data_IF_113862861716
#
_entry.id   IF_113862861716
#
_cell.length_a   1.000
_cell.length_b   1.000
_cell.length_c   1.000
_cell.angle_alpha   90.00
_cell.angle_beta   90.00
_cell.angle_gamma   90.00
#
_symmetry.space_group_name_H-M   'P 1'
#
loop_
_entity.id
_entity.type
_entity.pdbx_description
1 polymer ?
#
# COMPACT_ATOMS: atom_id res chain seq x y z
N UNK A 1 17.70 -10.44 -18.35
CA UNK A 1 18.24 -10.33 -18.63
C UNK A 1 18.07 -10.78 -18.64
N UNK A 2 18.28 -11.79 -18.95
CA UNK A 2 18.27 -11.86 -19.22
C UNK A 2 18.10 -11.64 -19.01
N UNK A 3 18.08 -11.97 -19.15
CA UNK A 3 17.07 -12.01 -18.84
C UNK A 3 16.91 -11.39 -18.25
N UNK A 4 16.50 -11.85 -17.49
CA UNK A 4 15.48 -10.83 -17.46
C UNK A 4 15.27 -11.21 -15.76
N UNK A 5 15.67 -12.07 -14.90
CA UNK A 5 15.82 -11.81 -13.57
C UNK A 5 16.32 -10.82 -13.27
N UNK A 6 17.30 -10.58 -13.48
CA UNK A 6 18.79 -9.77 -12.92
C UNK A 6 18.01 -8.27 -13.83
N UNK A 7 16.68 -8.65 -14.40
CA UNK A 7 16.08 -7.59 -15.12
C UNK A 7 15.28 -6.75 -13.91
N UNK A 8 14.92 -7.53 -12.83
CA UNK A 8 13.86 -6.69 -11.93
C UNK A 8 15.03 -5.71 -10.72
N UNK A 9 16.38 -6.79 -10.69
CA UNK A 9 16.70 -5.86 -10.05
C UNK A 9 17.87 -5.01 -10.54
N UNK A 10 18.04 -4.99 -11.88
CA UNK A 10 18.43 -3.93 -12.63
C UNK A 10 17.69 -2.88 -12.74
N UNK A 11 16.61 -3.06 -13.31
CA UNK A 11 15.29 -2.17 -12.92
C UNK A 11 15.28 -0.92 -11.57
N UNK A 12 15.18 -1.52 -10.39
CA UNK A 12 15.76 -0.71 -9.23
C UNK A 12 17.65 -0.36 -9.18
N UNK A 13 18.08 -0.63 -10.17
CA UNK A 13 19.33 -0.36 -9.72
C UNK A 13 19.74 1.16 -10.84
N UNK A 14 18.98 1.11 -12.09
CA UNK A 14 18.96 1.73 -13.19
C UNK A 14 18.01 2.82 -13.38
N UNK A 15 16.71 2.48 -12.91
CA UNK A 15 15.70 3.88 -12.87
C UNK A 15 15.96 4.99 -11.71
N UNK A 16 15.07 5.89 -11.73
CA UNK A 16 14.99 7.19 -11.23
C UNK A 16 15.17 7.08 -9.48
N UNK A 17 15.24 7.59 -8.61
CA UNK A 17 14.96 6.94 -7.38
C UNK A 17 13.60 6.99 -7.11
N UNK A 18 12.13 7.41 -7.69
CA UNK A 18 11.62 7.53 -7.59
C UNK A 18 10.92 6.15 -7.97
N UNK A 19 11.12 6.10 -9.03
CA UNK A 19 10.59 5.32 -9.73
C UNK A 19 10.90 3.51 -9.21
N UNK A 20 12.27 3.51 -8.51
CA UNK A 20 12.55 2.57 -7.47
C UNK A 20 11.93 2.45 -6.35
N UNK A 21 11.48 3.37 -6.05
CA UNK A 21 10.73 3.49 -5.03
C UNK A 21 9.39 2.72 -4.78
N UNK A 22 8.87 3.42 -5.89
CA UNK A 22 7.11 3.35 -5.84
C UNK A 22 6.99 1.45 -6.69
N UNK A 23 8.23 0.96 -7.07
CA UNK A 23 8.49 -0.11 -7.55
C UNK A 23 8.52 -1.11 -5.87
N UNK A 24 9.37 -0.73 -5.20
CA UNK A 24 9.07 -1.20 -3.90
C UNK A 24 8.05 -1.23 -2.90
N UNK A 25 7.26 -0.17 -3.22
CA UNK A 25 6.08 0.42 -2.37
C UNK A 25 4.91 -0.75 -2.98
N UNK A 26 5.14 -1.14 -4.40
CA UNK A 26 3.85 -1.92 -4.97
C UNK A 26 4.34 -3.64 -4.70
N UNK A 27 5.74 -3.45 -4.49
CA UNK A 27 5.65 -5.32 -4.00
C UNK A 27 5.91 -5.21 -2.43
N UNK A 28 5.93 -4.16 -1.50
CA UNK A 28 6.16 -4.49 -0.30
C UNK A 28 4.86 -3.62 0.58
N UNK A 29 3.61 -2.95 0.26
CA UNK A 29 2.74 -1.99 0.84
C UNK A 29 2.23 -2.89 1.90
N UNK A 30 2.11 -4.28 1.72
CA UNK A 30 1.36 -5.33 2.73
C UNK A 30 2.61 -5.38 3.59
N UNK A 31 3.64 -5.58 3.59
CA UNK A 31 4.58 -5.64 5.09
C UNK A 31 4.30 -4.08 5.49
N UNK A 32 3.94 -5.05 7.21
CA UNK A 32 3.53 -3.95 8.46
C UNK A 32 4.58 -2.79 8.34
N UNK A 33 6.48 -3.18 8.52
CA UNK A 33 7.12 -3.30 8.33
C UNK A 33 7.74 -1.88 7.53
N UNK A 34 7.01 -1.74 6.23
CA UNK A 34 7.17 -0.54 5.50
C UNK A 34 6.75 0.77 5.79
N UNK A 35 8.23 1.66 5.94
CA UNK A 35 7.94 2.80 6.37
C UNK A 35 8.65 3.38 5.29
N UNK A 36 8.81 4.72 5.60
CA UNK A 36 9.51 5.88 5.08
C UNK A 36 10.77 6.16 5.16
N UNK A 37 11.57 5.41 6.66
CA UNK A 37 12.98 5.15 7.35
C UNK A 37 13.11 3.78 6.56
N UNK A 38 12.19 2.70 6.51
CA UNK A 38 12.72 1.48 6.00
C UNK A 38 13.22 1.62 4.15
N UNK A 39 12.31 2.32 3.76
CA UNK A 39 12.18 2.23 2.25
C UNK A 39 13.61 3.14 1.67
N UNK A 40 13.89 3.71 3.07
CA UNK A 40 14.91 5.02 2.24
C UNK A 40 16.18 4.59 2.95
N UNK A 41 16.13 3.40 3.93
CA UNK A 41 17.35 2.47 3.69
C UNK A 41 17.40 1.50 2.86
N UNK A 42 16.68 0.75 1.76
CA UNK A 42 16.78 0.08 1.14
C UNK A 42 17.58 0.82 0.45
N UNK A 43 16.91 2.14 -0.27
CA UNK A 43 17.38 2.88 -1.43
C UNK A 43 18.70 3.51 -1.10
N UNK A 44 19.53 3.43 0.23
CA UNK A 44 20.38 4.08 0.44
C UNK A 44 20.78 5.36 0.06
N UNK A 45 19.27 6.33 0.61
CA UNK A 45 19.32 7.67 0.67
C UNK A 45 18.66 8.17 2.07
N UNK A 46 18.45 9.53 2.00
CA UNK A 46 18.50 10.27 3.75
C UNK A 46 16.50 10.06 3.44
N UNK A 47 15.42 9.74 4.14
CA UNK A 47 14.26 9.99 4.63
C UNK A 47 13.78 11.19 4.12
N UNK A 48 14.49 12.64 4.54
CA UNK A 48 14.29 13.74 3.89
C UNK A 48 14.52 13.95 2.55
N UNK A 49 15.26 13.08 1.80
CA UNK A 49 15.72 13.44 0.71
C UNK A 49 14.30 12.37 -0.51
N UNK A 50 14.03 11.70 0.27
CA UNK A 50 13.66 10.49 -0.45
C UNK A 50 12.15 11.11 0.02
N UNK A 51 11.73 11.20 0.57
CA UNK A 51 10.00 12.19 0.84
C UNK A 51 10.07 13.60 0.19
N UNK A 52 11.09 14.13 -0.42
CA UNK A 52 10.94 15.53 -1.06
C UNK A 52 10.92 14.96 -2.51
N UNK A 53 11.81 13.74 -2.87
CA UNK A 53 11.49 12.81 -4.11
C UNK A 53 10.33 12.75 -4.62
N UNK A 54 9.68 12.15 -3.87
CA UNK A 54 8.33 11.45 -4.07
C UNK A 54 7.21 12.76 -4.05
N UNK A 55 7.15 13.51 -3.40
CA UNK A 55 6.38 14.36 -3.17
C UNK A 55 6.38 15.31 -4.59
N UNK A 56 7.24 15.76 -4.89
CA UNK A 56 7.87 16.44 -6.32
C UNK A 56 7.60 15.37 -7.51
N UNK A 57 7.76 14.13 -7.34
CA UNK A 57 7.19 13.92 -8.57
C UNK A 57 6.08 13.10 -8.60
N UNK A 58 5.37 12.64 -7.68
CA UNK A 58 3.81 12.19 -7.77
C UNK A 58 2.67 12.97 -7.37
N UNK A 59 3.49 14.41 -6.39
CA UNK A 59 2.71 15.25 -6.24
C UNK A 59 1.73 14.92 -5.17
N UNK A 60 1.97 13.84 -4.27
CA UNK A 60 1.29 13.25 -3.05
C UNK A 60 2.76 12.74 -1.94
N UNK A 61 2.22 12.93 -1.08
CA UNK A 61 3.30 12.13 0.21
C UNK A 61 3.58 10.28 -0.13
N UNK A 62 4.35 9.89 0.33
CA UNK A 62 4.82 8.75 0.33
C UNK A 62 3.49 7.81 1.32
N UNK A 63 3.43 8.66 2.57
CA UNK A 63 2.07 7.94 3.28
C UNK A 63 1.08 7.52 2.32
N UNK A 64 0.49 8.66 1.43
CA UNK A 64 -0.54 8.82 0.93
C UNK A 64 -0.58 7.65 0.15
N UNK A 65 0.55 7.13 -0.81
CA UNK A 65 0.88 6.30 -1.93
C UNK A 65 0.66 5.09 -1.02
N UNK A 66 0.97 4.98 0.18
CA UNK A 66 1.42 3.69 0.79
C UNK A 66 -0.34 3.51 0.95
N UNK A 67 -1.19 4.11 1.72
CA UNK A 67 -1.93 4.00 2.44
C UNK A 67 -2.84 4.07 1.64
N UNK A 68 -3.23 4.38 0.29
CA UNK A 68 -4.11 4.25 -0.45
C UNK A 68 -3.75 2.44 -1.49
N UNK A 69 -3.14 1.81 -1.58
CA UNK A 69 -1.99 0.70 -1.84
C UNK A 69 -2.88 0.05 -1.33
N UNK A 70 -2.80 0.02 0.29
CA UNK A 70 -3.05 -0.45 1.07
C UNK A 70 -4.80 -1.15 1.29
N UNK A 71 -5.53 0.39 1.21
CA UNK A 71 -6.85 0.07 1.28
C UNK A 71 -7.43 -0.22 0.14
N UNK A 72 -6.88 0.23 -0.96
CA UNK A 72 -7.84 -0.64 -2.19
C UNK A 72 -7.75 -2.10 -2.32
N UNK A 73 -6.25 -2.73 -1.59
CA UNK A 73 -6.32 -4.46 -1.39
C UNK A 73 -7.46 -4.78 -0.57
N UNK A 74 -7.20 -3.64 0.47
CA UNK A 74 -8.35 -3.90 1.62
C UNK A 74 -10.34 -4.22 0.84
N UNK A 75 -10.10 -3.43 0.33
CA UNK A 75 -11.39 -3.04 -0.34
C UNK A 75 -11.68 -3.91 -1.16
N UNK A 76 -10.78 -4.67 -2.21
CA UNK A 76 -11.01 -5.79 -3.21
C UNK A 76 -11.42 -7.05 -2.16
N UNK A 77 -10.56 -7.08 -1.41
CA UNK A 77 -10.65 -8.20 -0.28
C UNK A 77 -12.48 -8.21 0.74
N UNK A 78 -12.60 -7.06 0.83
CA UNK A 78 -13.82 -6.49 1.47
C UNK A 78 -14.90 -7.42 0.96
N UNK A 79 -15.22 -6.88 -1.02
CA UNK A 79 -15.54 -7.28 -1.87
C UNK A 79 -16.30 -8.40 -2.28
N UNK A 80 -14.80 -9.37 -2.11
CA UNK A 80 -14.57 -10.46 -3.30
C UNK A 80 -14.30 -11.65 -2.35
N UNK A 81 -14.33 -11.23 -0.99
CA UNK A 81 -14.09 -12.97 0.17
C UNK A 81 -14.70 -12.49 0.94
N UNK A 82 -14.87 -13.98 2.21
CA UNK A 82 -15.56 -14.30 3.01
C UNK A 82 -14.73 -14.06 4.06
N UNK A 83 -13.60 -13.45 4.24
CA UNK A 83 -12.39 -13.28 5.53
C UNK A 83 -12.82 -12.04 6.26
N UNK A 84 -12.41 -12.08 7.60
CA UNK A 84 -13.07 -11.92 8.35
C UNK A 84 -12.33 -10.42 8.95
N UNK A 85 -12.23 -9.47 8.93
CA UNK A 85 -11.87 -8.30 9.12
C UNK A 85 -10.49 -8.03 9.33
N UNK A 86 -10.39 -8.40 10.80
CA UNK A 86 -8.74 -8.71 11.30
C UNK A 86 -8.38 -9.33 10.32
N UNK A 87 -8.28 -10.55 9.86
CA UNK A 87 -7.89 -11.04 8.21
C UNK A 87 -7.45 -9.79 7.49
N UNK A 88 -8.08 -9.55 7.06
CA UNK A 88 -8.13 -8.12 5.91
C UNK A 88 -6.80 -7.37 6.64
N UNK A 89 -7.12 -7.12 7.36
CA UNK A 89 -6.44 -5.84 7.87
C UNK A 89 -4.80 -6.37 8.33
N UNK A 90 -4.87 -7.43 8.76
CA UNK A 90 -3.19 -8.31 8.43
C UNK A 90 -2.64 -8.29 7.35
N UNK A 91 -3.23 -8.69 6.67
CA UNK A 91 -3.19 -8.74 4.77
C UNK A 91 -2.74 -7.48 4.31
N UNK A 92 -3.29 -6.40 4.45
CA UNK A 92 -3.47 -5.63 4.24
C UNK A 92 -1.64 -4.47 4.93
N UNK A 93 -0.98 -4.96 6.17
CA UNK A 93 -0.22 -4.31 6.40
C UNK A 93 -0.61 -3.64 7.97
N UNK A 94 -1.63 -4.11 8.23
CA UNK A 94 -1.83 -3.59 9.98
C UNK A 94 -1.90 -4.82 10.67
N UNK A 95 -1.57 -4.33 11.86
CA UNK A 95 -1.35 -5.15 13.05
C UNK A 95 -2.95 -5.24 14.17
N UNK A 96 -3.66 -3.81 14.25
CA UNK A 96 -4.28 -3.66 15.00
C UNK A 96 -5.73 -3.31 13.78
N UNK A 97 -6.88 -4.30 13.97
CA UNK A 97 -8.11 -4.00 13.22
C UNK A 97 -8.64 -2.58 13.97
N UNK A 98 -8.97 -2.46 14.62
CA UNK A 98 -9.54 -0.99 15.06
C UNK A 98 -8.87 -0.19 14.50
N UNK A 99 -7.67 0.29 14.64
CA UNK A 99 -6.60 1.38 13.71
C UNK A 99 -6.66 1.43 11.94
N UNK A 100 -6.98 0.04 11.66
CA UNK A 100 -7.03 -0.45 10.26
C UNK A 100 -8.97 0.70 9.81
N UNK A 101 -9.39 -0.02 10.61
CA UNK A 101 -10.84 0.63 10.18
C UNK A 101 -10.83 1.80 10.38
N UNK A 102 -10.51 2.65 11.48
CA UNK A 102 -10.64 4.01 11.08
C UNK A 102 -10.00 4.56 10.26
N UNK A 103 -8.60 4.13 9.45
CA UNK A 103 -7.44 4.23 8.21
C UNK A 103 -8.69 4.22 6.94
N UNK A 104 -9.49 3.19 7.08
CA UNK A 104 -10.41 2.38 6.08
C UNK A 104 -11.54 2.93 5.79
N UNK A 105 -11.98 3.89 6.62
CA UNK A 105 -13.29 4.67 7.50
C UNK A 105 -12.99 6.07 6.41
N UNK A 106 -11.44 6.30 6.99
CA UNK A 106 -11.16 8.10 6.24
C UNK A 106 -10.83 7.91 4.78
N UNK A 107 -10.50 7.11 4.36
CA UNK A 107 -10.00 6.33 3.09
C UNK A 107 -11.20 6.44 2.59
N UNK A 108 -12.22 5.47 2.47
CA UNK A 108 -13.35 5.03 1.45
C UNK A 108 -14.67 5.96 1.76
N UNK A 109 -14.87 6.60 2.85
CA UNK A 109 -15.89 7.00 3.37
C UNK A 109 -16.77 6.33 4.11
N UNK A 110 -16.64 4.96 4.26
CA UNK A 110 -17.46 3.99 4.76
C UNK A 110 -16.49 2.60 5.77
N UNK A 111 -17.02 2.58 6.75
CA UNK A 111 -16.50 1.28 7.94
C UNK A 111 -16.06 -0.08 6.89
N UNK A 112 -15.08 -0.83 6.94
CA UNK A 112 -15.14 -2.35 6.40
C UNK A 112 -16.44 -3.09 6.53
N UNK A 113 -17.27 -2.55 7.57
CA UNK A 113 -18.26 -3.48 8.07
C UNK A 113 -19.43 -3.12 7.20
N UNK A 114 -19.55 -1.99 6.98
CA UNK A 114 -20.93 -0.84 6.20
C UNK A 114 -20.63 -1.47 5.08
N UNK A 115 -19.28 -1.71 4.45
CA UNK A 115 -19.05 -2.37 3.07
C UNK A 115 -19.51 -3.18 2.35
N UNK A 116 -18.90 -4.31 3.88
CA UNK A 116 -19.30 -5.67 3.66
C UNK A 116 -21.05 -6.00 3.73
N UNK A 117 -21.83 -5.19 4.32
CA UNK A 117 -22.98 -5.30 4.70
C UNK A 117 -23.71 -4.81 3.34
N UNK A 118 -23.35 -3.85 2.45
CA UNK A 118 -23.60 -3.05 1.08
C UNK A 118 -23.55 -3.95 -0.10
N UNK A 119 -22.46 -5.27 -0.09
CA UNK A 119 -21.82 -6.14 -0.61
C UNK A 119 -23.13 -7.16 -0.27
N UNK A 120 -23.71 -7.87 0.91
CA UNK A 120 -24.70 -8.78 0.62
C UNK A 120 -25.89 -8.31 0.60
N UNK A 121 -26.35 -6.70 0.88
CA UNK A 121 -27.45 -5.90 0.00
C UNK A 121 -27.54 -6.24 -1.21
N UNK A 122 -26.37 -6.31 -2.03
CA UNK A 122 -25.98 -6.12 -3.48
C UNK A 122 -26.01 -4.47 -3.65
N UNK A 123 -25.72 -3.86 -2.62
CA UNK A 123 -25.61 -2.48 -2.69
C UNK A 123 -24.26 -1.67 -3.49
N UNK A 124 -23.16 -2.67 -2.94
CA UNK A 124 -21.37 -2.57 -3.32
C UNK A 124 -21.29 -3.75 -4.35
N UNK A 125 -19.92 -4.10 -5.16
CA UNK A 125 -19.79 -5.10 -5.89
C UNK A 125 -17.97 -4.43 -6.20
N UNK A 126 -17.85 -5.82 -6.38
CA UNK A 126 -16.28 -5.57 -6.71
C UNK A 126 -15.85 -5.00 -7.91
#
# INVERSE_FOLDING_TARGET
GEGGVSFTADARKTGSLCERALEIIEQHYMDEDLSLASLSAMLDVSPNHLSACIKKSEGETFINILVRRRMETAQTLLLTTDLQIQEIARRCGYTDQHYFSYCFKKYSGTSPVALRRARAAGEARP
#
